data_IF_371270306354
#
_entry.id   IF_371270306354
#
_cell.length_a   1.000
_cell.length_b   1.000
_cell.length_c   1.000
_cell.angle_alpha   90.00
_cell.angle_beta   90.00
_cell.angle_gamma   90.00
#
_symmetry.space_group_name_H-M   'P 1'
#
loop_
_entity.id
_entity.type
_entity.pdbx_description
1 polymer ?
#
# COMPACT_ATOMS: atom_id res chain seq x y z
N UNK A 1 9.22 -0.24 -5.22
CA UNK A 1 9.95 1.36 -5.09
C UNK A 1 10.88 1.53 -3.66
N UNK A 2 11.69 2.00 -3.74
CA UNK A 2 12.11 2.92 -2.55
C UNK A 2 11.21 3.12 -1.45
N UNK A 3 11.59 3.38 -0.32
CA UNK A 3 10.78 4.10 0.94
C UNK A 3 10.52 5.68 0.65
N UNK A 4 9.77 6.53 0.22
CA UNK A 4 9.31 8.11 0.38
C UNK A 4 9.61 8.41 -1.01
N UNK A 5 9.32 7.69 -2.35
CA UNK A 5 9.04 8.10 -3.28
C UNK A 5 8.61 9.04 -3.83
N UNK A 6 8.60 9.56 -5.18
CA UNK A 6 7.90 10.22 -5.59
C UNK A 6 6.66 9.61 -6.27
N UNK A 7 5.23 9.63 -5.73
CA UNK A 7 4.67 8.75 -6.56
C UNK A 7 3.96 9.86 -7.99
N UNK A 8 3.99 9.47 -9.27
CA UNK A 8 3.50 10.37 -10.32
C UNK A 8 1.95 9.45 -9.81
N UNK A 9 1.18 10.43 -11.27
CA UNK A 9 -0.09 10.14 -11.66
C UNK A 9 -1.19 9.44 -10.58
N UNK A 10 -1.03 10.03 -9.84
CA UNK A 10 -1.89 9.25 -8.41
C UNK A 10 -3.54 9.26 -8.88
N UNK A 11 -4.12 10.78 -9.78
CA UNK A 11 -5.31 10.17 -10.36
C UNK A 11 -5.58 9.16 -11.14
N UNK A 12 -4.52 9.07 -12.16
CA UNK A 12 -4.34 7.51 -12.95
C UNK A 12 -4.56 6.33 -12.01
N UNK A 13 -3.84 5.92 -10.89
CA UNK A 13 -3.76 4.94 -9.71
C UNK A 13 -5.25 4.93 -9.37
N UNK A 14 -5.89 5.75 -9.04
CA UNK A 14 -7.35 6.04 -8.32
C UNK A 14 -8.37 5.89 -9.42
N UNK A 15 -8.69 6.13 -10.55
CA UNK A 15 -9.22 5.40 -11.59
C UNK A 15 -9.15 4.30 -12.20
N UNK A 16 -7.75 3.60 -12.07
CA UNK A 16 -7.51 1.98 -12.33
C UNK A 16 -8.45 0.96 -10.84
N UNK A 17 -8.02 1.48 -9.94
CA UNK A 17 -9.25 1.40 -8.51
C UNK A 17 -10.33 1.58 -8.90
N UNK A 18 -11.36 2.04 -9.93
CA UNK A 18 -12.41 2.41 -9.78
C UNK A 18 -13.35 3.79 -8.73
N UNK A 19 -11.86 4.13 -8.25
CA UNK A 19 -12.17 5.13 -6.92
C UNK A 19 -13.05 6.35 -6.90
N UNK A 20 -13.67 6.83 -7.00
CA UNK A 20 -13.99 8.28 -6.47
C UNK A 20 -13.17 9.24 -4.97
N UNK A 21 -12.97 10.13 -5.61
CA UNK A 21 -12.33 11.07 -4.48
C UNK A 21 -12.27 11.25 -3.32
N UNK A 22 -13.40 10.83 -2.63
CA UNK A 22 -13.56 10.34 -0.99
C UNK A 22 -13.57 9.35 -0.71
N UNK A 23 -13.33 8.39 -1.41
CA UNK A 23 -13.11 6.83 -0.79
C UNK A 23 -11.44 6.64 -1.35
N UNK A 24 -10.95 7.53 -1.97
CA UNK A 24 -9.92 7.18 -2.09
C UNK A 24 -8.91 7.66 -1.63
N UNK A 25 -8.98 9.22 -1.01
CA UNK A 25 -8.16 9.87 -0.33
C UNK A 25 -8.42 9.08 1.93
N UNK A 26 -9.63 9.08 1.76
CA UNK A 26 -10.17 8.65 3.18
C UNK A 26 -10.04 7.44 3.91
N UNK A 27 -9.32 6.52 2.90
CA UNK A 27 -8.80 5.12 3.00
C UNK A 27 -7.35 5.39 3.90
N UNK A 28 -6.59 6.81 3.74
CA UNK A 28 -5.69 6.96 4.33
C UNK A 28 -5.87 8.60 5.00
N UNK A 29 -7.09 8.88 5.36
CA UNK A 29 -6.76 9.51 6.69
C UNK A 29 -6.78 11.04 5.49
N UNK A 30 -7.55 11.24 4.40
CA UNK A 30 -6.91 12.51 4.06
C UNK A 30 -8.30 13.08 3.75
N UNK A 31 -8.71 14.36 3.98
CA UNK A 31 -9.99 14.69 3.18
C UNK A 31 -10.12 15.25 1.81
N UNK A 32 -11.51 14.83 0.87
CA UNK A 32 -11.53 14.98 -0.26
C UNK A 32 -11.15 16.07 -0.96
N UNK A 33 -10.85 17.44 -0.20
CA UNK A 33 -10.64 18.75 -0.51
C UNK A 33 -9.09 18.82 -0.79
N UNK A 34 -8.08 18.41 0.61
CA UNK A 34 -6.88 17.95 0.42
C UNK A 34 -6.18 16.99 -0.18
N UNK A 35 -6.68 15.85 -0.93
CA UNK A 35 -6.50 15.13 -1.72
C UNK A 35 -6.78 15.29 -3.32
N UNK A 36 -7.79 16.51 -3.74
CA UNK A 36 -7.90 17.02 -4.42
C UNK A 36 -6.86 17.69 -5.36
N UNK A 37 -6.21 18.42 -4.11
CA UNK A 37 -5.42 19.83 -4.42
C UNK A 37 -3.71 18.29 -4.68
N UNK A 38 -3.74 17.59 -4.09
CA UNK A 38 -2.44 16.61 -4.51
C UNK A 38 -2.77 16.12 -6.03
N UNK A 39 -3.41 15.84 -6.32
CA UNK A 39 -3.77 15.37 -7.93
C UNK A 39 -4.04 16.16 -8.32
N UNK A 40 -3.67 17.82 -8.29
CA UNK A 40 -4.10 18.83 -9.37
C UNK A 40 -2.22 19.61 -8.91
N UNK A 41 -1.32 18.77 -8.28
CA UNK A 41 0.17 18.71 -9.08
C UNK A 41 0.36 19.24 -7.14
N UNK A 42 -0.39 19.64 -6.29
CA UNK A 42 0.45 20.29 -4.82
C UNK A 42 1.27 19.14 -4.17
N UNK A 43 2.27 19.64 -4.00
CA UNK A 43 2.94 18.77 -2.99
C UNK A 43 2.66 17.88 -2.01
N UNK A 44 2.34 16.44 -2.11
CA UNK A 44 2.32 15.75 -1.03
C UNK A 44 3.58 15.16 0.08
N UNK A 45 2.96 15.71 1.65
CA UNK A 45 3.89 15.15 2.61
C UNK A 45 4.09 13.86 2.41
N UNK A 46 5.49 13.70 2.84
CA UNK A 46 6.13 12.18 3.09
C UNK A 46 4.87 11.24 3.30
N UNK A 47 4.85 11.36 4.80
CA UNK A 47 3.90 10.40 5.24
C UNK A 47 2.83 10.07 4.78
N UNK A 48 2.18 11.34 3.78
CA UNK A 48 0.82 10.69 2.95
C UNK A 48 1.18 9.89 1.76
N UNK A 49 2.46 10.40 1.33
CA UNK A 49 2.49 9.13 -0.33
C UNK A 49 3.42 7.94 0.60
N UNK A 50 3.61 7.80 1.71
CA UNK A 50 4.10 6.44 2.13
C UNK A 50 2.49 5.47 2.58
N UNK A 51 1.76 6.29 3.16
CA UNK A 51 0.76 5.57 3.47
C UNK A 51 -0.60 5.54 1.88
N UNK A 52 -0.39 6.52 0.76
CA UNK A 52 -0.82 6.20 -0.52
C UNK A 52 -0.32 5.13 -1.13
N UNK A 53 0.87 4.66 -1.08
CA UNK A 53 1.76 3.42 -1.66
C UNK A 53 1.55 2.43 -0.74
N UNK A 54 1.32 2.27 0.96
CA UNK A 54 0.92 1.06 1.45
C UNK A 54 -0.30 0.62 1.31
N UNK A 55 -1.13 1.19 0.82
CA UNK A 55 -2.71 1.18 1.19
C UNK A 55 -3.09 1.14 -0.64
N UNK A 56 -2.62 1.90 -1.30
CA UNK A 56 -3.24 2.05 -2.66
C UNK A 56 -2.24 1.27 -3.76
N UNK A 57 -1.32 0.97 -3.42
CA UNK A 57 -0.48 0.59 -4.68
C UNK A 57 -0.47 -1.02 -3.98
N UNK A 58 0.76 -1.10 -2.87
CA UNK A 58 0.63 -2.46 -2.46
C UNK A 58 -0.70 -3.26 -1.60
N UNK A 59 -1.57 -2.54 -1.64
CA UNK A 59 -3.34 -2.76 -1.16
C UNK A 59 -3.21 -3.52 -0.08
N UNK A 60 -2.63 -2.81 0.73
CA UNK A 60 -2.45 -3.59 2.39
C UNK A 60 -3.47 -2.76 2.91
N UNK A 61 -4.40 -4.03 3.97
CA UNK A 61 -5.47 -3.47 4.48
C UNK A 61 -4.74 -3.03 6.03
N UNK A 62 -4.53 -1.42 6.43
CA UNK A 62 -4.30 -1.25 7.31
C UNK A 62 -4.91 -1.80 9.15
N UNK A 63 -5.80 -1.85 8.82
CA UNK A 63 -6.64 -2.58 9.85
C UNK A 63 -6.15 -4.32 10.13
N UNK A 64 -5.69 -5.17 9.13
CA UNK A 64 -5.21 -5.88 9.51
C UNK A 64 -3.15 -6.50 9.61
N UNK A 65 -3.17 -5.08 9.99
CA UNK A 65 -1.26 -4.94 9.93
C UNK A 65 -1.32 -5.21 11.42
N UNK A 66 -0.48 -6.13 11.74
CA UNK A 66 -0.03 -6.43 13.25
C UNK A 66 1.10 -6.57 13.32
N UNK A 67 1.87 -5.78 14.45
CA UNK A 67 3.56 -6.12 14.77
C UNK A 67 3.80 -7.65 14.96
N UNK A 68 2.82 -8.64 15.42
CA UNK A 68 3.12 -9.82 15.57
C UNK A 68 3.59 -10.61 14.00
N UNK A 69 2.72 -10.50 13.28
CA UNK A 69 2.69 -10.90 12.08
C UNK A 69 4.44 -10.48 11.67
N UNK A 70 4.23 -9.19 11.26
CA UNK A 70 6.07 -8.76 10.91
C UNK A 70 7.11 -9.26 11.66
N UNK A 71 7.02 -9.60 12.97
CA UNK A 71 8.15 -10.49 13.62
C UNK A 71 8.20 -12.09 13.38
N UNK A 72 6.74 -12.31 12.86
CA UNK A 72 6.91 -14.01 12.58
C UNK A 72 7.31 -13.88 11.13
N UNK A 73 7.25 -13.23 10.11
CA UNK A 73 7.75 -12.78 9.17
C UNK A 73 9.29 -12.67 8.95
N UNK A 74 9.93 -12.24 10.20
CA UNK A 74 11.09 -11.41 9.98
C UNK A 74 12.36 -12.84 10.97
N UNK A 75 11.56 -13.49 11.74
CA UNK A 75 11.92 -14.73 12.04
C UNK A 75 11.86 -16.24 11.18
N UNK A 76 10.96 -16.19 10.13
CA UNK A 76 11.12 -17.34 9.06
C UNK A 76 11.95 -16.88 8.15
N UNK A 77 12.31 -15.45 8.18
CA UNK A 77 12.81 -15.09 7.19
C UNK A 77 14.95 -15.56 7.96
N UNK A 78 14.69 -15.54 9.23
CA UNK A 78 15.70 -15.71 9.22
C UNK A 78 16.27 -17.09 10.03
N UNK A 79 15.34 -17.81 10.21
CA UNK A 79 15.22 -19.39 10.62
C UNK A 79 15.03 -20.16 9.50
N UNK A 80 14.30 -20.21 8.90
CA UNK A 80 13.63 -20.88 8.21
C UNK A 80 13.47 -20.35 6.12
N UNK A 81 14.21 -19.94 6.05
CA UNK A 81 14.35 -19.09 4.64
C UNK A 81 13.66 -19.71 3.69
N UNK A 82 13.91 -20.92 3.31
CA UNK A 82 13.28 -22.12 2.07
C UNK A 82 11.78 -22.04 2.75
N UNK A 83 11.01 -21.95 3.27
CA UNK A 83 9.89 -21.98 4.15
C UNK A 83 9.36 -20.78 3.72
N UNK A 84 10.17 -19.88 3.92
CA UNK A 84 9.66 -18.66 4.09
C UNK A 84 9.05 -18.04 2.00
N UNK A 85 10.57 -18.97 1.52
CA UNK A 85 10.47 -18.58 0.01
C UNK A 85 9.28 -19.53 -0.70
N UNK A 86 8.54 -20.77 -0.34
CA UNK A 86 7.56 -21.32 -0.24
C UNK A 86 6.16 -20.74 -0.10
N UNK A 87 6.20 -20.23 1.11
CA UNK A 87 4.77 -19.50 1.42
C UNK A 87 4.65 -18.22 1.11
N UNK A 88 6.07 -17.51 0.22
CA UNK A 88 5.76 -15.99 -0.31
C UNK A 88 5.29 -16.59 -1.76
N UNK A 89 5.24 -17.50 -2.15
CA UNK A 89 5.07 -18.19 -3.61
C UNK A 89 3.55 -18.65 -3.40
N UNK A 90 2.99 -19.54 -2.81
CA UNK A 90 2.08 -19.76 -2.35
C UNK A 90 1.02 -18.40 -2.51
N UNK A 91 1.40 -17.75 -1.70
CA UNK A 91 0.49 -16.48 -1.51
C UNK A 91 0.56 -15.90 -2.66
N UNK A 92 1.33 -15.88 -3.55
CA UNK A 92 1.20 -15.27 -4.55
C UNK A 92 0.69 -15.44 -6.09
N UNK A 93 0.50 -16.90 -6.01
CA UNK A 93 -0.02 -17.80 -6.92
C UNK A 93 -2.08 -17.80 -6.60
N UNK A 94 -1.84 -17.84 -4.76
CA UNK A 94 -3.13 -17.27 -4.05
C UNK A 94 -4.00 -15.87 -4.69
N UNK A 95 -2.86 -15.05 -4.67
CA UNK A 95 -3.25 -13.84 -4.80
C UNK A 95 -3.68 -13.56 -6.57
N UNK A 96 -3.55 -14.68 -7.24
CA UNK A 96 -3.11 -14.45 -8.63
C UNK A 96 -5.00 -15.32 -9.22
N UNK A 97 -5.42 -15.94 -8.16
CA UNK A 97 -6.55 -17.30 -9.02
C UNK A 97 -7.38 -16.71 -7.88
N UNK A 98 -7.71 -15.31 -7.22
CA UNK A 98 -8.24 -14.47 -6.64
C UNK A 98 -9.25 -13.03 -7.65
#
# INVERSE_FOLDING_TARGET
MKTFDKIENIREIRKQLGLNQMDFWSKIGVTQSGGSRYESGRNMPKPVRELLRLVHIEQIDLSKVSREDLIVASLLKQRHPDLYAELKNEAKEEATNK
#
